data_IF_792691740125
#
_entry.id   IF_792691740125
#
_cell.length_a   1.000
_cell.length_b   1.000
_cell.length_c   1.000
_cell.angle_alpha   90.00
_cell.angle_beta   90.00
_cell.angle_gamma   90.00
#
_symmetry.space_group_name_H-M   'P 1'
#
loop_
_entity.id
_entity.type
_entity.pdbx_description
1 polymer ?
#
# COMPACT_ATOMS: atom_id res chain seq x y z
N UNK A 1 -4.06 11.23 3.81
CA UNK A 1 -3.44 10.54 5.19
C UNK A 1 -2.81 10.69 6.18
N UNK A 2 -1.82 11.64 6.14
CA UNK A 2 -0.87 11.71 7.71
C UNK A 2 -2.11 12.41 8.72
N UNK A 3 -2.75 13.09 8.75
CA UNK A 3 -4.28 13.57 9.84
C UNK A 3 -4.66 12.69 9.71
N UNK A 4 -4.77 11.44 9.15
CA UNK A 4 -5.71 9.99 9.55
C UNK A 4 -5.08 9.41 10.38
N UNK A 5 -3.71 9.60 9.86
CA UNK A 5 -3.02 8.29 10.40
C UNK A 5 -2.60 9.04 12.44
N UNK A 6 -2.75 10.00 12.56
CA UNK A 6 -2.36 10.62 13.59
C UNK A 6 -0.95 10.80 13.78
N UNK A 7 -0.35 10.91 12.45
CA UNK A 7 0.69 11.37 12.49
C UNK A 7 1.00 13.32 12.61
N UNK A 8 -0.31 13.91 12.42
CA UNK A 8 -0.53 15.47 11.96
C UNK A 8 -1.56 15.65 13.17
N UNK A 9 -1.76 16.82 13.94
CA UNK A 9 -2.79 17.13 14.35
C UNK A 9 -4.19 18.42 13.88
N UNK A 10 -5.23 18.16 13.38
CA UNK A 10 -5.94 18.75 12.65
C UNK A 10 -6.19 20.24 13.15
N UNK A 11 -6.21 20.87 12.58
CA UNK A 11 -6.47 22.68 12.73
C UNK A 11 -7.75 22.54 13.32
N UNK A 12 -8.56 21.70 12.96
CA UNK A 12 -9.82 22.22 13.34
C UNK A 12 -10.76 20.54 12.77
N UNK A 13 -12.11 20.31 13.27
CA UNK A 13 -12.67 19.07 13.34
C UNK A 13 -12.07 17.73 14.38
N UNK A 14 -12.39 16.88 14.09
CA UNK A 14 -12.26 15.69 15.06
C UNK A 14 -11.80 14.41 13.91
N UNK A 15 -11.02 13.74 14.62
CA UNK A 15 -10.64 12.54 13.29
C UNK A 15 -10.88 11.39 14.55
N UNK A 16 -12.03 10.14 14.63
CA UNK A 16 -12.12 9.25 15.25
C UNK A 16 -11.24 7.91 14.08
N UNK A 17 -10.30 7.16 15.18
CA UNK A 17 -9.60 6.47 14.19
C UNK A 17 -9.87 5.17 15.99
N UNK A 18 -10.61 4.06 15.00
CA UNK A 18 -10.67 2.87 16.09
C UNK A 18 -10.05 1.56 15.78
N UNK A 19 -9.06 1.51 14.61
CA UNK A 19 -7.96 0.58 14.60
C UNK A 19 -7.30 0.69 15.35
N UNK A 20 -6.74 -0.90 15.90
CA UNK A 20 -5.77 -1.02 17.01
C UNK A 20 -3.69 -0.79 16.48
N UNK A 21 -4.04 -1.30 15.22
CA UNK A 21 -2.48 -1.28 14.51
C UNK A 21 -2.18 -0.68 12.98
N UNK A 22 -1.78 0.03 13.21
CA UNK A 22 -1.97 0.96 11.92
C UNK A 22 0.11 0.65 11.22
N UNK A 23 -0.86 0.59 9.70
CA UNK A 23 0.88 0.00 8.97
C UNK A 23 0.92 1.60 7.87
N UNK A 24 2.17 1.15 7.40
CA UNK A 24 2.63 2.36 6.83
C UNK A 24 3.46 2.18 5.38
N UNK A 25 3.33 2.06 4.36
CA UNK A 25 4.33 2.34 3.35
C UNK A 25 4.16 3.48 2.44
N UNK A 26 5.32 4.44 2.68
CA UNK A 26 5.64 5.61 2.21
C UNK A 26 6.14 5.80 0.94
N UNK A 27 5.49 6.45 0.08
CA UNK A 27 6.59 6.49 -0.87
C UNK A 27 8.53 6.67 -0.94
N UNK A 28 8.62 7.29 0.14
CA UNK A 28 10.73 7.50 0.20
C UNK A 28 10.65 5.99 1.38
N UNK A 29 11.36 5.53 1.16
CA UNK A 29 11.81 4.49 2.29
C UNK A 29 12.49 4.66 3.09
N UNK A 30 11.86 4.55 4.40
CA UNK A 30 11.86 4.69 5.83
C UNK A 30 12.15 3.69 6.91
N UNK A 31 13.08 2.68 6.30
CA UNK A 31 13.32 1.47 6.56
C UNK A 31 14.63 2.08 8.21
N UNK A 32 14.57 1.75 9.16
CA UNK A 32 15.91 1.72 10.48
C UNK A 32 17.39 1.10 9.45
N UNK A 33 18.22 2.29 9.29
CA UNK A 33 19.37 1.95 8.78
C UNK A 33 20.33 0.78 9.65
N UNK A 34 20.50 1.21 10.83
CA UNK A 34 21.08 -0.08 11.79
C UNK A 34 19.89 -1.48 11.59
N UNK A 35 19.44 -1.77 11.05
CA UNK A 35 18.78 -3.18 11.12
C UNK A 35 19.08 -4.04 9.90
N UNK A 36 18.92 -5.20 9.83
CA UNK A 36 19.12 -5.49 8.27
C UNK A 36 17.52 -5.82 7.90
N UNK A 37 17.48 -5.95 6.39
CA UNK A 37 16.32 -6.02 6.25
C UNK A 37 15.54 -7.28 6.70
N UNK A 38 15.46 -8.28 6.81
CA UNK A 38 14.65 -9.94 7.87
C UNK A 38 14.44 -8.79 8.65
N UNK A 39 15.80 -7.57 9.88
CA UNK A 39 14.73 -7.48 11.26
C UNK A 39 13.73 -6.21 10.45
N UNK A 40 13.83 -5.52 10.01
CA UNK A 40 12.88 -4.57 9.57
C UNK A 40 12.20 -5.01 8.70
N UNK A 41 11.75 -6.06 8.22
CA UNK A 41 10.34 -7.01 8.54
C UNK A 41 9.87 -7.52 9.83
N UNK A 42 11.00 -7.91 10.64
CA UNK A 42 10.55 -8.60 11.95
C UNK A 42 10.16 -7.92 12.95
N UNK A 43 10.59 -6.62 12.84
CA UNK A 43 10.58 -5.75 14.06
C UNK A 43 8.99 -5.37 14.87
N UNK A 44 8.26 -5.67 13.63
CA UNK A 44 6.83 -4.96 13.92
C UNK A 44 6.01 -6.30 13.84
N UNK A 45 6.14 -7.32 13.86
CA UNK A 45 5.74 -8.80 13.44
C UNK A 45 5.33 -9.02 15.32
N UNK A 46 4.06 -10.00 15.56
CA UNK A 46 3.85 -10.14 16.45
C UNK A 46 4.37 -10.91 16.98
N UNK A 47 4.66 -12.05 16.00
CA UNK A 47 5.37 -13.11 16.53
C UNK A 47 6.27 -13.18 15.01
N UNK A 48 7.13 -12.43 15.11
CA UNK A 48 8.11 -13.27 13.73
C UNK A 48 8.49 -14.78 13.82
N UNK A 49 8.33 -15.01 12.39
CA UNK A 49 8.78 -16.04 12.00
C UNK A 49 9.49 -16.02 10.38
N UNK A 50 10.96 -16.15 10.59
CA UNK A 50 12.04 -16.33 9.27
C UNK A 50 11.70 -17.09 8.45
N UNK A 51 10.44 -18.04 8.56
CA UNK A 51 10.55 -19.18 7.33
C UNK A 51 9.49 -18.25 5.96
N UNK A 52 8.31 -17.83 7.15
CA UNK A 52 7.43 -16.66 5.99
C UNK A 52 8.07 -15.65 5.84
N UNK A 53 9.21 -15.47 6.71
CA UNK A 53 10.01 -13.90 5.72
C UNK A 53 10.60 -14.35 4.41
N UNK A 54 11.15 -15.52 4.57
CA UNK A 54 12.31 -15.85 3.63
C UNK A 54 10.94 -16.54 2.58
N UNK A 55 10.37 -17.38 2.70
CA UNK A 55 9.49 -17.80 1.93
C UNK A 55 7.84 -16.66 0.89
N UNK A 56 8.03 -15.78 1.73
CA UNK A 56 7.36 -14.07 0.87
C UNK A 56 8.67 -13.32 0.46
N UNK A 57 9.54 -13.38 0.90
CA UNK A 57 11.09 -12.28 -0.11
C UNK A 57 10.66 -13.21 -1.12
N UNK A 58 11.09 -14.07 -1.40
CA UNK A 58 11.41 -15.41 -2.61
C UNK A 58 10.50 -14.88 -3.32
N UNK A 59 8.79 -15.04 -3.18
CA UNK A 59 7.82 -14.27 -3.88
C UNK A 59 8.26 -13.15 -4.89
N UNK A 60 8.68 -11.88 -3.98
CA UNK A 60 9.26 -10.96 -4.39
C UNK A 60 10.06 -10.48 -5.07
N UNK A 61 11.22 -11.94 -5.25
CA UNK A 61 12.45 -11.39 -6.14
C UNK A 61 13.76 -11.26 -5.30
N UNK A 62 13.40 -11.21 -3.45
CA UNK A 62 14.57 -10.89 -2.82
C UNK A 62 14.95 -12.79 -2.11
N UNK A 63 16.17 -12.78 -2.12
CA UNK A 63 16.73 -13.89 -1.96
C UNK A 63 17.54 -13.45 -0.20
N UNK A 64 17.56 -14.78 0.13
CA UNK A 64 18.04 -15.48 1.82
C UNK A 64 19.21 -14.01 1.85
N UNK A 65 20.54 -14.25 1.37
CA UNK A 65 21.21 -12.76 1.12
C UNK A 65 20.98 -11.81 1.55
N UNK A 66 19.97 -11.63 0.66
CA UNK A 66 19.15 -10.04 0.30
C UNK A 66 18.81 -9.09 1.74
N UNK A 67 18.19 -10.26 2.57
CA UNK A 67 17.54 -10.24 3.61
C UNK A 67 18.57 -9.82 5.25
N UNK A 68 19.54 -10.46 4.50
CA UNK A 68 20.96 -9.68 5.39
C UNK A 68 21.61 -8.98 5.53
N UNK A 69 21.39 -7.73 4.43
CA UNK A 69 21.68 -6.63 4.15
C UNK A 69 21.16 -5.29 4.99
N UNK A 70 21.67 -4.41 5.02
CA UNK A 70 21.07 -3.30 5.30
C UNK A 70 20.49 -2.24 4.26
N UNK A 71 19.98 -1.49 4.56
CA UNK A 71 19.26 -0.55 3.98
C UNK A 71 20.10 0.27 2.42
N UNK A 72 21.46 0.93 3.24
CA UNK A 72 22.45 1.40 2.55
C UNK A 72 22.66 0.30 1.67
N UNK A 73 22.78 -0.83 1.82
CA UNK A 73 23.23 -1.93 0.23
C UNK A 73 22.32 -2.58 -0.20
N UNK A 74 21.15 -1.89 0.05
CA UNK A 74 19.45 -2.40 -1.20
C UNK A 74 19.59 -1.26 -2.31
N UNK A 75 19.26 -1.78 -3.28
CA UNK A 75 18.92 -1.15 -4.47
C UNK A 75 17.76 -0.80 -4.26
N UNK A 76 17.20 0.23 -4.69
CA UNK A 76 15.84 1.65 -4.59
C UNK A 76 14.81 0.56 -4.55
N UNK A 77 14.55 -0.50 -5.73
CA UNK A 77 13.79 -1.46 -5.67
C UNK A 77 13.86 -2.51 -4.55
N UNK A 78 14.73 -3.36 -4.23
CA UNK A 78 14.93 -4.45 -2.94
C UNK A 78 14.36 -3.06 -1.62
N UNK A 79 15.10 -2.20 -1.50
CA UNK A 79 14.06 -1.45 -0.16
C UNK A 79 12.86 -1.34 -0.62
N UNK A 80 12.27 -1.15 -1.24
CA UNK A 80 10.82 -1.19 -1.22
C UNK A 80 10.27 -2.43 -1.32
N UNK A 81 10.79 -3.57 -1.94
CA UNK A 81 10.02 -4.64 -1.64
C UNK A 81 10.11 -4.92 -0.25
N UNK A 82 11.33 -4.83 0.59
CA UNK A 82 11.46 -5.41 2.19
C UNK A 82 10.09 -4.24 2.72
N UNK A 83 9.68 -3.07 2.71
CA UNK A 83 9.07 -2.30 3.19
C UNK A 83 7.25 -2.68 3.23
N UNK A 84 7.40 -3.10 1.63
CA UNK A 84 5.92 -3.95 1.34
C UNK A 84 6.00 -5.38 2.00
N UNK A 85 6.82 -6.11 2.47
CA UNK A 85 6.84 -7.51 3.21
C UNK A 85 6.67 -7.00 4.66
N UNK A 86 7.18 -5.84 4.79
CA UNK A 86 7.20 -5.34 6.31
C UNK A 86 5.81 -5.16 6.78
N UNK A 87 5.04 -4.16 5.52
CA UNK A 87 3.97 -3.90 5.20
C UNK A 87 2.62 -5.11 6.03
N UNK A 88 3.25 -6.13 4.85
CA UNK A 88 1.96 -6.77 4.84
C UNK A 88 1.73 -8.05 6.14
N UNK A 89 3.19 -8.15 6.63
CA UNK A 89 3.96 -9.00 7.85
C UNK A 89 2.98 -8.46 9.31
N UNK A 90 3.28 -7.33 9.07
CA UNK A 90 3.17 -6.24 10.69
C UNK A 90 2.12 -6.62 11.10
N UNK A 91 0.81 -7.20 10.88
CA UNK A 91 -0.55 -7.75 11.36
C UNK A 91 -1.32 -6.71 11.79
N UNK A 92 -0.95 -5.61 10.88
CA UNK A 92 -2.02 -4.55 11.15
C UNK A 92 -3.60 -4.46 10.53
N UNK A 93 -4.17 -3.91 11.32
CA UNK A 93 -5.82 -3.86 10.49
C UNK A 93 -5.95 -2.86 10.43
N UNK A 94 -5.20 -1.45 9.97
CA UNK A 94 -5.05 -0.58 9.25
C UNK A 94 -3.73 -0.29 8.43
N UNK A 95 -3.80 -0.26 6.94
CA UNK A 95 -2.50 -0.11 6.33
C UNK A 95 -2.79 1.28 5.33
N UNK A 96 -1.65 2.09 5.58
CA UNK A 96 -1.82 3.35 4.50
C UNK A 96 -0.64 3.54 3.21
N UNK A 97 -1.34 3.53 2.44
CA UNK A 97 -0.19 3.38 1.41
C UNK A 97 0.02 4.91 0.34
N UNK A 98 1.04 5.35 0.51
CA UNK A 98 1.22 6.46 -0.62
C UNK A 98 1.94 5.90 -2.21
N UNK A 99 1.71 6.05 -2.99
CA UNK A 99 1.88 5.91 -4.18
C UNK A 99 2.78 4.37 -4.17
N UNK A 100 2.46 3.21 -3.76
CA UNK A 100 2.82 1.98 -3.79
C UNK A 100 3.53 1.53 -4.60
N UNK A 101 3.09 1.65 -5.65
CA UNK A 101 3.47 1.06 -7.09
C UNK A 101 4.66 1.68 -8.03
N UNK A 102 4.63 2.77 -7.99
CA UNK A 102 5.24 3.61 -8.62
C UNK A 102 6.64 3.18 -8.60
N UNK A 103 7.27 2.74 -9.86
CA UNK A 103 8.52 3.03 -9.99
C UNK A 103 9.00 0.96 -9.93
N UNK A 104 7.75 0.48 -9.96
CA UNK A 104 7.90 -1.38 -10.39
C UNK A 104 7.82 -1.44 -11.50
N UNK A 105 8.18 -2.40 -11.64
CA UNK A 105 7.78 -3.26 -13.10
C UNK A 105 6.68 -4.12 -13.12
N UNK A 106 5.58 -3.98 -13.71
CA UNK A 106 4.65 -4.96 -13.69
C UNK A 106 4.21 -6.07 -13.11
N UNK A 107 5.15 -7.63 -13.39
CA UNK A 107 4.97 -8.64 -12.66
C UNK A 107 5.43 -8.23 -11.09
N UNK A 108 6.25 -7.61 -10.82
CA UNK A 108 6.32 -7.52 -9.30
C UNK A 108 5.48 -6.87 -8.55
N UNK A 109 4.65 -5.42 -9.04
CA UNK A 109 3.00 -4.96 -9.33
C UNK A 109 2.29 -6.02 -9.29
N UNK A 110 1.92 -6.86 -10.27
CA UNK A 110 0.97 -8.12 -10.05
C UNK A 110 1.43 -8.97 -8.87
N UNK A 111 2.31 -9.40 -8.29
CA UNK A 111 2.80 -10.27 -6.90
C UNK A 111 2.03 -9.34 -6.08
N UNK A 112 2.88 -8.21 -5.63
CA UNK A 112 2.35 -7.96 -4.61
C UNK A 112 0.71 -6.88 -4.10
N UNK A 113 0.29 -6.54 -5.68
CA UNK A 113 -1.42 -6.58 -5.30
C UNK A 113 -1.60 -7.88 -5.24
N UNK A 114 -1.73 -8.38 -6.24
CA UNK A 114 -2.29 -10.24 -5.54
C UNK A 114 -2.55 -10.65 -3.56
N UNK A 115 -0.78 -10.38 -3.05
CA UNK A 115 -0.64 -10.33 -1.97
C UNK A 115 -0.88 -9.21 -1.00
N UNK A 116 -1.72 -7.73 -1.45
CA UNK A 116 -2.65 -6.37 -0.48
C UNK A 116 -3.52 -7.29 -0.79
N UNK A 117 -3.89 -7.75 -1.92
CA UNK A 117 -6.05 -7.91 -2.16
C UNK A 117 -6.19 -9.36 -0.94
N UNK A 118 -5.18 -10.65 -1.10
CA UNK A 118 -5.15 -11.20 -0.17
C UNK A 118 -5.35 -10.92 1.53
N UNK A 119 -4.35 -10.08 1.95
CA UNK A 119 -4.55 -9.56 3.18
C UNK A 119 -6.04 -8.88 3.24
N UNK A 120 -6.54 -7.68 2.35
CA UNK A 120 -7.77 -6.99 2.38
C UNK A 120 -9.00 -8.21 2.50
N UNK A 121 -8.87 -8.91 1.42
CA UNK A 121 -10.29 -9.81 1.68
C UNK A 121 -10.34 -10.57 2.29
N UNK A 122 -8.97 -11.61 3.03
CA UNK A 122 -9.05 -13.07 4.01
C UNK A 122 -8.80 -12.81 4.81
N UNK A 123 -7.96 -11.67 5.44
CA UNK A 123 -7.43 -11.18 6.71
C UNK A 123 -8.21 -9.89 7.47
N UNK A 124 -9.17 -9.15 6.78
CA UNK A 124 -9.94 -8.19 6.74
C UNK A 124 -9.37 -6.98 7.41
N UNK A 125 -7.88 -6.46 6.89
CA UNK A 125 -7.18 -5.35 6.77
C UNK A 125 -7.65 -4.11 6.09
N UNK A 126 -8.01 -2.86 6.90
CA UNK A 126 -8.59 -2.11 6.04
C UNK A 126 -7.25 -1.47 5.30
N UNK A 127 -7.16 -0.95 4.59
CA UNK A 127 -6.39 -0.21 3.41
C UNK A 127 -6.74 1.21 2.85
N UNK A 128 -6.32 2.43 3.08
CA UNK A 128 -6.30 3.59 2.20
C UNK A 128 -4.78 4.18 1.53
N UNK A 129 -5.47 3.81 0.18
CA UNK A 129 -4.73 4.04 -1.05
C UNK A 129 -4.51 5.57 -1.33
N UNK A 130 -3.51 6.19 -1.38
CA UNK A 130 -3.23 7.17 -2.64
C UNK A 130 -2.37 7.04 -3.50
N UNK A 131 -3.26 7.48 -4.75
CA UNK A 131 -2.60 7.13 -5.92
C UNK A 131 -2.59 8.29 -6.67
N UNK A 132 -2.29 8.52 -8.08
CA UNK A 132 -2.43 9.34 -9.13
C UNK A 132 -3.04 8.42 -10.88
N UNK A 133 -2.95 7.17 -10.32
CA UNK A 133 -3.00 5.85 -11.28
C UNK A 133 -4.75 5.57 -11.15
N UNK A 134 -5.39 5.73 -12.32
CA UNK A 134 -7.11 5.35 -12.12
C UNK A 134 -7.07 4.21 -11.94
N UNK A 135 -5.98 3.35 -12.42
CA UNK A 135 -6.24 1.63 -12.97
C UNK A 135 -6.33 1.34 -11.48
N UNK A 136 -5.04 1.90 -10.64
CA UNK A 136 -4.98 0.90 -9.40
C UNK A 136 -6.05 1.63 -8.35
N UNK A 137 -6.58 2.80 -8.37
CA UNK A 137 -7.66 3.07 -7.61
C UNK A 137 -8.86 2.12 -8.30
N UNK A 138 -9.08 1.65 -9.59
CA UNK A 138 -9.96 1.20 -10.32
C UNK A 138 -10.00 0.06 -9.48
N UNK A 139 -8.86 -0.70 -9.52
CA UNK A 139 -8.90 -2.19 -8.93
C UNK A 139 -8.90 -2.26 -7.38
N UNK A 140 -7.90 -1.65 -6.61
CA UNK A 140 -7.68 -1.47 -5.46
C UNK A 140 -8.74 -0.85 -4.54
N UNK A 141 -10.04 -0.07 -4.30
CA UNK A 141 -10.39 0.49 -4.08
C UNK A 141 -12.23 -0.01 -3.71
N UNK A 142 -12.57 -0.02 -2.55
CA UNK A 142 -13.95 -0.49 -2.99
C UNK A 142 -14.25 1.23 -2.91
N UNK A 143 -13.76 2.17 -2.33
CA UNK A 143 -14.14 3.46 -2.60
C UNK A 143 -12.99 4.00 -2.54
N UNK A 144 -13.38 5.41 -4.09
CA UNK A 144 -12.60 6.08 -4.34
C UNK A 144 -13.09 7.63 -4.12
N UNK A 145 -12.14 8.13 -3.30
CA UNK A 145 -12.57 10.16 -3.04
C UNK A 145 -11.44 10.45 -3.83
N UNK A 146 -12.08 11.01 -5.19
CA UNK A 146 -11.67 12.28 -5.94
C UNK A 146 -11.29 13.98 -5.39
N UNK A 147 -10.26 14.29 -4.93
CA UNK A 147 -9.87 15.31 -4.18
C UNK A 147 -9.34 16.47 -5.14
N UNK A 148 -9.94 17.86 -5.22
CA UNK A 148 -10.26 18.84 -5.48
C UNK A 148 -8.65 19.01 -5.63
N UNK A 149 -7.62 19.62 -6.63
CA UNK A 149 -6.13 20.40 -6.36
C UNK A 149 -5.97 21.39 -5.44
N UNK A 150 -7.00 22.19 -5.18
CA UNK A 150 -7.14 23.37 -4.20
C UNK A 150 -7.61 23.11 -3.12
N UNK A 151 -7.06 23.01 -2.03
CA UNK A 151 -7.49 22.39 -0.65
C UNK A 151 -8.48 21.42 -0.26
N UNK A 152 -7.83 20.32 -1.24
CA UNK A 152 -7.71 19.05 -0.97
C UNK A 152 -9.48 18.33 -0.18
N UNK A 153 -10.47 19.12 -0.96
CA UNK A 153 -11.89 19.27 -0.97
C UNK A 153 -12.48 17.42 -1.33
N UNK A 154 -13.35 16.99 -0.94
CA UNK A 154 -13.60 15.81 -1.28
C UNK A 154 -14.76 16.23 -2.62
N UNK A 155 -14.52 15.95 -3.95
CA UNK A 155 -15.36 16.41 -5.31
C UNK A 155 -16.29 15.29 -5.07
N UNK A 156 -15.95 14.32 -4.79
CA UNK A 156 -16.79 12.88 -5.45
C UNK A 156 -16.58 12.13 -4.90
N UNK A 157 -17.44 11.08 -4.62
CA UNK A 157 -17.17 9.50 -3.86
C UNK A 157 -17.61 8.25 -4.76
N UNK A 158 -16.39 7.40 -5.28
CA UNK A 158 -17.11 6.23 -6.07
C UNK A 158 -17.22 5.13 -5.61
N UNK A 159 -18.13 4.06 -5.38
CA UNK A 159 -18.17 3.03 -4.81
C UNK A 159 -18.29 1.75 -5.84
N UNK A 160 -17.65 1.25 -5.52
CA UNK A 160 -16.95 -0.09 -6.64
C UNK A 160 -17.25 -1.57 -5.51
N UNK A 161 -18.87 -1.65 -5.48
CA UNK A 161 -19.23 -3.31 -4.48
C UNK A 161 -18.43 -4.84 -5.01
N UNK A 162 -18.43 -4.39 -6.64
CA UNK A 162 -17.19 -5.88 -6.59
C UNK A 162 -16.11 -6.20 -6.12
N UNK A 163 -16.13 -7.48 -5.54
CA UNK A 163 -14.88 -7.25 -4.54
C UNK A 163 -13.52 -7.51 -5.38
N UNK A 164 -12.64 -6.89 -4.74
CA UNK A 164 -11.16 -7.23 -5.69
C UNK A 164 -10.75 -8.21 -6.09
N UNK A 165 -10.88 -9.34 -5.66
CA UNK A 165 -10.54 -10.79 -6.18
C UNK A 165 -11.36 -10.90 -7.21
N UNK A 166 -12.54 -10.45 -7.84
CA UNK A 166 -13.37 -10.62 -9.20
C UNK A 166 -13.06 -9.49 -10.24
N UNK A 167 -12.34 -8.78 -10.10
CA UNK A 167 -11.85 -7.43 -10.98
C UNK A 167 -11.05 -8.08 -11.65
N UNK A 168 -10.93 -7.80 -13.28
CA UNK A 168 -10.08 -8.11 -14.31
C UNK A 168 -9.55 -6.80 -14.64
N UNK A 169 -9.20 -6.59 -16.25
CA UNK A 169 -8.47 -5.48 -16.74
C UNK A 169 -9.96 -4.64 -17.22
N UNK A 170 -10.65 -6.10 -17.66
CA UNK A 170 -11.96 -5.16 -18.48
C UNK A 170 -13.04 -4.50 -17.12
N UNK A 171 -13.07 -4.51 -16.29
CA UNK A 171 -13.37 -4.24 -15.42
C UNK A 171 -12.90 -2.76 -15.22
N UNK A 172 -11.40 -2.68 -14.93
CA UNK A 172 -10.28 -1.59 -14.85
C UNK A 172 -11.55 -0.48 -15.86
N UNK A 173 -10.91 -0.56 -16.69
CA UNK A 173 -10.75 0.03 -18.24
C UNK A 173 -12.45 0.47 -17.83
N UNK A 174 -13.54 0.02 -17.75
CA UNK A 174 -14.78 0.14 -17.96
C UNK A 174 -15.31 1.30 -16.98
N UNK A 175 -14.63 1.21 -15.33
CA UNK A 175 -14.60 1.92 -14.09
C UNK A 175 -13.64 2.88 -14.67
N UNK A 176 -12.74 3.19 -15.15
CA UNK A 176 -11.85 4.42 -15.70
C UNK A 176 -12.99 4.81 -16.77
N UNK A 177 -13.44 4.55 -17.71
CA UNK A 177 -13.58 4.81 -18.79
C UNK A 177 -15.17 5.54 -18.52
N UNK A 178 -16.31 5.24 -17.35
CA UNK A 178 -16.96 5.60 -17.05
C UNK A 178 -17.02 6.86 -15.57
N UNK A 179 -15.75 6.86 -14.47
CA UNK A 179 -15.86 7.68 -13.31
C UNK A 179 -14.95 8.69 -13.58
N UNK A 180 -14.13 8.65 -14.57
CA UNK A 180 -12.75 9.50 -15.04
C UNK A 180 -13.23 9.96 -16.21
N UNK A 181 -13.77 10.29 -17.08
CA UNK A 181 -14.41 10.71 -17.76
C UNK A 181 -13.97 12.93 -17.47
N UNK A 182 -13.10 13.26 -18.21
CA UNK A 182 -13.40 14.89 -18.51
C UNK A 182 -12.54 15.24 -16.81
N UNK A 183 -11.61 14.24 -15.91
CA UNK A 183 -11.42 14.56 -14.92
C UNK A 183 -9.82 14.81 -15.80
N UNK A 184 -9.51 16.15 -16.02
CA UNK A 184 -8.25 16.56 -16.34
C UNK A 184 -7.08 16.60 -15.34
N UNK A 185 -6.45 15.39 -15.13
CA UNK A 185 -5.33 15.85 -14.11
C UNK A 185 -4.29 16.56 -15.16
N UNK A 186 -3.71 17.96 -14.40
CA UNK A 186 -2.80 18.91 -15.02
C UNK A 186 -1.24 18.23 -14.62
N UNK A 187 -0.67 17.71 -15.28
CA UNK A 187 0.71 17.46 -15.22
C UNK A 187 1.32 18.39 -14.55
#
# INVERSE_FOLDING_TARGET
MRLIAGLETPKSGTIRNTFRKTGFLFQENRQPENLTAMQNIAIFMDKPDEGEIIALAAKVGLTAGDLNKYPTELSGGMAKRVAFLHLLLCGCDLAFLDEPFVGLDRDLRDILVAMLVEKIERQGMACMLVTHDRFEAAFLSHEIMLLSTKGMNVQNVITLPTPLSERDSAFEEAVVAREFQGIHYYE
#
